data_IF_715545169358
#
_entry.id   IF_715545169358
#
_cell.length_a   1.000
_cell.length_b   1.000
_cell.length_c   1.000
_cell.angle_alpha   90.00
_cell.angle_beta   90.00
_cell.angle_gamma   90.00
#
_symmetry.space_group_name_H-M   'P 1'
#
loop_
_entity.id
_entity.type
_entity.pdbx_description
1 polymer ?
#
# COMPACT_ATOMS: atom_id res chain seq x y z
N UNK A 1 51.58 32.17 -4.14
CA UNK A 1 51.20 31.47 -3.24
C UNK A 1 51.54 31.55 -2.06
N UNK A 2 50.60 31.70 -0.92
CA UNK A 2 50.49 32.03 0.31
C UNK A 2 51.00 31.15 1.24
N UNK A 3 51.78 30.93 2.37
CA UNK A 3 52.38 29.54 2.74
C UNK A 3 51.62 28.73 3.57
N UNK A 4 50.20 29.13 3.31
CA UNK A 4 49.17 28.71 4.60
C UNK A 4 48.85 27.13 3.35
N UNK A 5 48.64 27.21 2.02
CA UNK A 5 48.01 26.79 1.00
C UNK A 5 49.07 25.90 0.77
N UNK A 6 50.73 25.99 0.88
CA UNK A 6 51.36 24.90 1.08
C UNK A 6 51.18 24.03 1.96
N UNK A 7 50.54 24.10 3.07
CA UNK A 7 50.92 23.44 4.33
C UNK A 7 49.57 22.69 3.92
N UNK A 8 48.52 23.43 3.88
CA UNK A 8 47.29 22.26 3.39
C UNK A 8 47.21 21.21 2.19
N UNK A 9 47.95 21.72 0.91
CA UNK A 9 48.27 20.58 0.14
C UNK A 9 49.22 19.49 0.68
N UNK A 10 50.28 20.05 1.70
CA UNK A 10 50.87 18.60 1.99
C UNK A 10 50.10 18.03 3.09
N UNK A 11 48.84 18.67 3.67
CA UNK A 11 48.56 17.43 4.79
C UNK A 11 47.09 16.33 3.95
N UNK A 12 46.55 17.34 3.27
CA UNK A 12 45.56 16.36 2.04
C UNK A 12 46.56 15.24 1.20
N UNK A 13 47.93 15.39 0.87
CA UNK A 13 48.21 14.50 0.17
C UNK A 13 49.57 13.35 1.12
N UNK A 14 49.55 13.80 2.54
CA UNK A 14 49.67 12.63 3.17
C UNK A 14 48.56 11.92 4.07
N UNK A 15 47.26 12.64 3.90
CA UNK A 15 46.27 11.77 4.19
C UNK A 15 45.66 10.43 3.03
N UNK A 16 46.15 11.22 2.16
CA UNK A 16 45.53 10.21 0.73
C UNK A 16 46.84 9.55 0.93
N UNK A 17 48.08 9.58 0.80
CA UNK A 17 48.63 8.74 0.65
C UNK A 17 48.89 7.66 2.05
N UNK A 18 48.29 8.29 2.94
CA UNK A 18 48.15 6.87 4.44
C UNK A 18 46.81 5.96 3.95
N UNK A 19 45.71 6.49 3.53
CA UNK A 19 44.71 6.03 3.03
C UNK A 19 44.93 4.97 1.68
N UNK A 20 45.34 5.31 0.77
CA UNK A 20 46.32 4.31 0.10
C UNK A 20 46.65 3.29 0.33
N UNK A 21 47.73 3.42 1.55
CA UNK A 21 48.30 2.27 2.14
C UNK A 21 48.14 1.90 2.90
N UNK A 22 46.43 1.81 3.87
CA UNK A 22 46.10 1.53 4.52
C UNK A 22 45.31 0.28 4.01
N UNK A 23 44.46 0.39 2.29
CA UNK A 23 43.44 0.19 1.75
C UNK A 23 44.61 -1.18 1.16
N UNK A 24 45.80 -0.98 0.62
CA UNK A 24 46.20 -2.24 0.55
C UNK A 24 46.59 -3.24 1.25
N UNK A 25 46.87 -2.90 2.45
CA UNK A 25 47.14 -3.77 3.58
C UNK A 25 45.91 -4.62 3.87
N UNK A 26 44.38 -4.11 3.71
CA UNK A 26 43.25 -4.28 4.30
C UNK A 26 42.83 -5.76 2.93
N UNK A 27 43.69 -5.35 2.11
CA UNK A 27 42.90 -5.89 0.44
C UNK A 27 43.94 -7.26 0.24
N UNK A 28 45.53 -7.45 0.99
CA UNK A 28 46.42 -8.25 1.01
C UNK A 28 46.05 -9.26 1.89
N UNK A 29 45.46 -8.65 3.05
CA UNK A 29 45.21 -9.86 4.14
C UNK A 29 43.19 -10.36 3.91
N UNK A 30 42.73 -9.63 3.49
CA UNK A 30 41.60 -10.29 2.81
C UNK A 30 41.60 -11.69 2.34
N UNK A 31 41.76 -12.88 2.79
CA UNK A 31 41.60 -14.12 2.17
C UNK A 31 40.19 -14.10 0.83
N UNK A 32 40.98 -14.97 -0.28
CA UNK A 32 39.66 -14.83 -1.06
C UNK A 32 38.46 -15.33 -0.84
N UNK A 33 38.74 -16.40 0.12
CA UNK A 33 37.33 -16.83 0.73
C UNK A 33 36.47 -16.01 1.99
N UNK A 34 37.18 -14.74 2.34
CA UNK A 34 36.34 -14.08 3.16
C UNK A 34 35.45 -12.68 2.21
N UNK A 35 36.23 -12.68 0.78
CA UNK A 35 36.18 -11.92 -0.01
C UNK A 35 34.66 -12.44 -0.88
N UNK A 36 34.84 -13.63 -0.91
CA UNK A 36 33.64 -14.68 -1.94
C UNK A 36 32.68 -14.46 -0.81
N UNK A 37 32.65 -14.92 0.67
CA UNK A 37 31.45 -14.66 1.71
C UNK A 37 30.40 -13.45 1.46
N UNK A 38 31.83 -12.24 1.03
CA UNK A 38 31.05 -11.20 1.59
C UNK A 38 30.06 -11.35 -0.15
N UNK A 39 30.46 -11.19 -0.46
CA UNK A 39 29.75 -11.26 -2.21
C UNK A 39 28.74 -12.17 -2.03
N UNK A 40 28.62 -13.32 -1.76
CA UNK A 40 27.72 -14.36 -1.49
C UNK A 40 26.41 -13.82 -0.36
N UNK A 41 26.82 -13.21 0.44
CA UNK A 41 26.40 -12.61 1.65
C UNK A 41 25.14 -11.48 0.51
N UNK A 42 25.93 -10.65 -0.01
CA UNK A 42 25.08 -9.35 -0.91
C UNK A 42 23.95 -9.98 -1.87
N UNK A 43 24.53 -11.12 -2.71
CA UNK A 43 24.08 -11.58 -3.49
C UNK A 43 22.34 -12.14 -2.94
N UNK A 44 22.59 -12.95 -1.76
CA UNK A 44 21.22 -13.25 -0.64
C UNK A 44 20.53 -11.96 -0.34
N UNK A 45 21.31 -10.98 -0.13
CA UNK A 45 20.58 -10.15 0.41
C UNK A 45 19.64 -9.21 -1.17
N UNK A 46 20.20 -9.08 -2.02
CA UNK A 46 19.78 -8.93 -3.67
C UNK A 46 18.75 -9.71 -4.04
N UNK A 47 18.90 -11.31 -3.83
CA UNK A 47 17.57 -12.18 -3.88
C UNK A 47 16.73 -12.09 -3.39
N UNK A 48 16.69 -11.37 -1.50
CA UNK A 48 15.52 -11.53 -0.62
C UNK A 48 14.72 -10.45 -1.35
N UNK A 49 15.66 -9.12 -1.33
CA UNK A 49 15.03 -7.74 -2.16
C UNK A 49 14.37 -7.95 -3.09
N UNK A 50 14.54 -8.50 -4.20
CA UNK A 50 14.11 -9.23 -5.40
C UNK A 50 12.85 -10.05 -4.97
N UNK A 51 12.41 -10.99 -4.66
CA UNK A 51 11.82 -11.58 -4.02
C UNK A 51 10.44 -11.11 -3.15
N UNK A 52 11.13 -10.16 -2.68
CA UNK A 52 9.74 -8.79 -2.00
C UNK A 52 9.36 -8.13 -3.02
N UNK A 53 9.99 -7.66 -3.97
CA UNK A 53 9.74 -7.03 -5.22
C UNK A 53 8.66 -7.64 -5.97
N UNK A 54 8.51 -8.62 -6.07
CA UNK A 54 7.93 -9.43 -7.21
C UNK A 54 6.82 -9.75 -6.47
N UNK A 55 5.49 -8.68 -6.27
CA UNK A 55 4.38 -8.62 -6.75
C UNK A 55 3.56 -9.84 -7.26
N UNK A 56 2.96 -10.92 -6.89
CA UNK A 56 2.61 -11.75 -7.76
C UNK A 56 2.05 -11.50 -8.86
N UNK A 57 2.50 -12.30 -9.92
CA UNK A 57 2.17 -11.64 -11.50
C UNK A 57 0.84 -12.59 -11.14
N UNK A 58 -0.32 -12.00 -11.18
CA UNK A 58 -1.44 -12.60 -11.48
C UNK A 58 -1.57 -12.76 -13.06
N UNK A 59 -1.60 -14.11 -13.17
CA UNK A 59 -2.15 -14.48 -14.74
C UNK A 59 -2.76 -13.91 -15.54
N UNK A 60 -2.53 -13.04 -16.49
CA UNK A 60 -3.03 -12.93 -16.83
C UNK A 60 -3.68 -13.86 -17.79
N UNK A 61 -4.99 -14.02 -17.56
CA UNK A 61 -5.96 -15.04 -18.59
C UNK A 61 -5.92 -14.36 -19.33
N UNK A 62 -6.50 -14.58 -21.05
CA UNK A 62 -6.08 -13.88 -22.36
C UNK A 62 -7.78 -13.45 -22.08
N UNK A 63 -8.17 -11.96 -21.74
CA UNK A 63 -9.12 -11.77 -22.66
C UNK A 63 -10.25 -12.19 -23.18
N UNK A 64 -11.03 -13.22 -22.71
CA UNK A 64 -12.35 -13.52 -23.42
C UNK A 64 -13.11 -12.42 -23.59
N UNK A 65 -13.45 -11.78 -24.34
CA UNK A 65 -14.65 -10.45 -24.27
C UNK A 65 -15.41 -10.93 -24.52
N UNK A 66 -16.60 -11.51 -23.59
CA UNK A 66 -17.92 -11.46 -23.72
C UNK A 66 -18.55 -10.44 -23.35
N UNK A 67 -18.99 -9.71 -23.83
CA UNK A 67 -19.87 -8.18 -23.64
C UNK A 67 -21.44 -9.32 -23.07
N UNK A 68 -21.13 -9.49 -21.58
CA UNK A 68 -22.35 -9.75 -20.94
C UNK A 68 -23.57 -8.70 -20.74
N UNK A 69 -24.43 -8.89 -21.37
CA UNK A 69 -25.57 -7.64 -20.99
C UNK A 69 -25.96 -7.57 -20.09
N UNK A 70 -26.29 -6.41 -19.51
CA UNK A 70 -27.16 -6.60 -18.04
C UNK A 70 -28.39 -6.74 -17.99
N UNK A 71 -28.12 -8.40 -17.54
CA UNK A 71 -29.28 -9.04 -16.76
C UNK A 71 -29.01 -8.77 -15.64
N UNK A 72 -30.26 -8.69 -14.75
CA UNK A 72 -30.43 -8.94 -13.23
C UNK A 72 -29.32 -9.90 -12.36
N UNK A 73 -28.93 -9.23 -12.14
CA UNK A 73 -27.71 -10.15 -11.20
C UNK A 73 -28.54 -10.98 -10.01
N UNK A 74 -28.34 -12.51 -9.71
CA UNK A 74 -29.14 -13.10 -9.29
C UNK A 74 -28.12 -12.83 -7.69
N UNK A 75 -29.24 -13.00 -6.99
CA UNK A 75 -28.39 -12.86 -5.48
C UNK A 75 -27.65 -13.78 -4.94
N UNK A 76 -26.44 -13.50 -5.56
CA UNK A 76 -25.50 -13.98 -5.39
C UNK A 76 -24.44 -14.09 -3.71
N UNK A 77 -24.46 -14.76 -3.01
CA UNK A 77 -24.07 -14.24 -1.83
C UNK A 77 -22.41 -13.87 -1.86
N UNK A 78 -21.73 -13.82 -2.66
CA UNK A 78 -20.33 -13.90 -3.16
C UNK A 78 -20.58 -12.30 -3.81
N UNK A 79 -21.01 -11.46 -4.09
CA UNK A 79 -21.13 -9.88 -4.91
C UNK A 79 -21.88 -9.55 -3.65
N UNK A 80 -21.37 -8.34 -3.43
CA UNK A 80 -22.62 -6.52 -2.93
C UNK A 80 -22.59 -5.20 -3.65
N UNK A 81 -23.44 -5.40 -4.35
CA UNK A 81 -23.93 -4.34 -5.24
C UNK A 81 -24.46 -3.47 -4.83
N UNK A 82 -24.07 -2.14 -5.29
CA UNK A 82 -24.56 -0.72 -4.60
C UNK A 82 -24.80 0.64 -6.03
N UNK A 83 -25.70 0.52 -6.92
CA UNK A 83 -25.65 1.28 -7.70
C UNK A 83 -24.49 0.60 -8.62
N UNK A 84 -23.35 1.24 -9.31
CA UNK A 84 -22.03 0.70 -10.32
C UNK A 84 -20.83 0.12 -9.55
N UNK A 85 -21.20 0.21 -7.87
CA UNK A 85 -20.20 -0.11 -6.79
C UNK A 85 -20.49 -1.91 -7.09
N UNK A 86 -19.24 -2.69 -7.35
CA UNK A 86 -19.41 -4.18 -7.20
C UNK A 86 -18.18 -4.76 -6.20
N UNK A 87 -18.87 -4.93 -4.86
CA UNK A 87 -18.03 -5.50 -4.26
C UNK A 87 -17.88 -7.28 -4.29
N UNK A 88 -16.68 -7.96 -4.71
CA UNK A 88 -16.28 -9.25 -4.62
C UNK A 88 -15.72 -9.66 -3.41
N UNK A 89 -16.29 -10.14 -2.70
CA UNK A 89 -16.46 -10.77 -1.22
C UNK A 89 -15.23 -11.54 -0.99
N UNK A 90 -15.14 -13.10 -1.43
CA UNK A 90 -14.13 -14.01 -2.02
C UNK A 90 -12.80 -13.06 -2.09
N UNK A 91 -12.41 -12.59 -3.17
CA UNK A 91 -11.43 -11.59 -3.95
C UNK A 91 -11.21 -10.93 -2.64
N UNK A 92 -12.13 -10.03 -2.24
CA UNK A 92 -11.87 -8.67 -1.43
C UNK A 92 -11.59 -7.63 -2.87
N UNK A 93 -12.30 -7.44 -3.73
CA UNK A 93 -12.16 -6.57 -4.64
C UNK A 93 -13.24 -5.67 -5.18
N UNK A 94 -12.53 -4.56 -5.17
CA UNK A 94 -14.04 -3.44 -5.08
C UNK A 94 -13.66 -2.98 -6.57
N UNK A 95 -14.93 -2.72 -7.43
CA UNK A 95 -15.15 -2.49 -8.88
C UNK A 95 -16.30 -1.21 -8.97
N UNK A 96 -15.75 -0.22 -9.39
CA UNK A 96 -16.79 0.56 -9.81
C UNK A 96 -16.88 0.80 -11.69
N UNK A 97 -17.98 0.78 -11.77
CA UNK A 97 -18.52 0.24 -13.36
C UNK A 97 -16.75 -0.99 -13.78
N UNK A 98 -16.82 -0.60 -14.90
CA UNK A 98 -15.64 -1.24 -15.14
C UNK A 98 -13.59 -1.27 -14.48
N UNK A 99 -13.89 -0.40 -13.91
CA UNK A 99 -12.90 -0.26 -13.30
C UNK A 99 -12.42 -1.04 -11.98
N UNK A 100 -11.52 -1.38 -11.92
CA UNK A 100 -10.57 -1.94 -10.26
C UNK A 100 -10.21 -1.12 -9.69
N UNK A 101 -11.26 -0.60 -8.52
CA UNK A 101 -10.73 0.15 -7.54
C UNK A 101 -9.37 -0.56 -6.63
N UNK A 102 -8.03 0.56 -6.00
CA UNK A 102 -7.46 -0.42 -5.38
C UNK A 102 -7.69 -0.15 -3.84
N UNK A 103 -8.02 -1.26 -2.97
CA UNK A 103 -8.48 -0.64 -1.63
C UNK A 103 -7.64 -1.72 -0.15
N UNK A 104 -7.33 -1.15 0.19
CA UNK A 104 -7.03 -2.08 1.34
C UNK A 104 -7.94 -2.96 2.47
N UNK A 105 -7.61 -4.29 2.42
CA UNK A 105 -8.51 -5.05 2.99
C UNK A 105 -9.21 -4.89 4.14
N UNK A 106 -9.03 -4.08 4.92
CA UNK A 106 -9.64 -3.46 6.18
C UNK A 106 -10.56 -2.61 5.47
N UNK A 107 -10.18 -1.63 4.92
CA UNK A 107 -11.00 -0.35 4.26
C UNK A 107 -11.92 -0.87 3.25
N UNK A 108 -11.98 -2.40 2.47
CA UNK A 108 -13.07 -3.00 2.06
C UNK A 108 -13.87 -4.01 3.17
N UNK A 109 -13.05 -3.66 4.15
CA UNK A 109 -14.56 -4.66 5.10
C UNK A 109 -15.29 -3.23 5.96
N UNK A 110 -14.98 -2.25 5.83
CA UNK A 110 -15.27 -0.61 6.34
C UNK A 110 -16.36 -0.58 5.23
N UNK A 111 -15.86 -0.59 3.61
CA UNK A 111 -16.72 -0.20 2.95
C UNK A 111 -18.30 -1.53 2.72
N UNK A 112 -17.86 -2.36 3.00
CA UNK A 112 -18.68 -3.47 3.07
C UNK A 112 -20.07 -3.07 4.44
N UNK A 113 -19.56 -2.70 5.74
CA UNK A 113 -20.14 -2.41 6.80
C UNK A 113 -20.96 -1.14 6.25
N UNK A 114 -20.28 -0.27 5.63
CA UNK A 114 -21.07 0.93 5.35
C UNK A 114 -22.80 0.36 4.66
N UNK A 115 -22.55 -0.17 3.09
CA UNK A 115 -23.10 -0.72 2.17
C UNK A 115 -24.19 -1.84 3.36
N UNK A 116 -23.55 -2.90 4.36
CA UNK A 116 -24.88 -2.84 5.35
C UNK A 116 -25.44 -2.43 6.02
N UNK A 117 -25.40 -1.05 6.53
CA UNK A 117 -25.67 -0.08 7.36
C UNK A 117 -27.18 0.32 7.09
N UNK A 118 -28.37 0.41 7.96
CA UNK A 118 -29.48 1.53 7.72
C UNK A 118 -28.60 2.72 7.26
N UNK A 119 -29.41 2.91 5.90
CA UNK A 119 -29.57 4.18 5.16
C UNK A 119 -27.72 4.72 5.19
N UNK A 120 -26.63 4.00 5.06
CA UNK A 120 -24.97 3.43 4.66
C UNK A 120 -24.94 4.48 6.15
N UNK A 121 -25.34 4.40 6.62
CA UNK A 121 -24.96 5.69 7.99
C UNK A 121 -24.53 4.44 9.30
N UNK A 122 -23.01 5.01 9.65
CA UNK A 122 -21.99 4.24 10.76
C UNK A 122 -21.87 5.14 11.79
N UNK A 123 -22.07 4.79 12.80
CA UNK A 123 -21.67 5.44 13.74
C UNK A 123 -20.69 5.39 14.37
N UNK A 124 -19.35 6.36 15.17
CA UNK A 124 -17.81 5.84 15.64
C UNK A 124 -18.02 4.23 16.19
N UNK A 125 -19.16 4.38 17.13
CA UNK A 125 -19.29 2.95 18.12
C UNK A 125 -19.51 1.90 16.90
N UNK A 126 -20.18 1.61 16.40
CA UNK A 126 -19.98 0.74 15.07
C UNK A 126 -18.87 0.42 14.51
N UNK A 127 -18.49 1.28 13.95
CA UNK A 127 -16.58 0.84 13.80
C UNK A 127 -16.03 0.25 14.81
N UNK A 128 -15.97 1.24 16.09
CA UNK A 128 -15.26 0.37 17.25
C UNK A 128 -15.69 -1.19 17.32
N UNK A 129 -16.70 -0.99 17.57
CA UNK A 129 -17.48 -2.49 17.79
C UNK A 129 -16.71 -3.62 16.63
N UNK A 130 -16.90 -2.76 15.52
CA UNK A 130 -16.34 -4.41 14.83
C UNK A 130 -15.27 -4.09 13.94
N UNK A 131 -14.14 -3.43 14.00
CA UNK A 131 -13.00 -3.93 14.53
C UNK A 131 -11.79 -3.93 15.61
N UNK A 132 -11.96 -2.50 16.39
CA UNK A 132 -11.59 -2.49 17.87
C UNK A 132 -12.42 -2.75 19.28
N UNK A 133 -13.28 -3.73 18.98
CA UNK A 133 -14.14 -4.05 20.23
C UNK A 133 -13.27 -3.32 21.58
N UNK A 134 -11.90 -4.11 21.81
CA UNK A 134 -11.26 -4.28 22.68
C UNK A 134 -10.39 -2.88 23.35
N UNK A 135 -10.37 -1.76 21.88
CA UNK A 135 -9.67 -0.57 22.15
C UNK A 135 -10.24 0.37 22.95
N UNK A 136 -9.56 1.47 23.85
CA UNK A 136 -10.25 2.07 24.57
C UNK A 136 -10.51 3.35 23.90
N UNK A 137 -9.53 3.81 22.89
CA UNK A 137 -9.86 5.11 21.99
C UNK A 137 -9.02 4.63 20.72
N UNK A 138 -10.02 4.01 19.96
CA UNK A 138 -9.99 3.91 18.14
C UNK A 138 -10.26 5.13 17.45
N UNK A 139 -10.62 6.12 18.09
CA UNK A 139 -10.87 7.25 17.42
C UNK A 139 -9.73 7.50 16.36
N UNK A 140 -8.52 8.15 16.60
CA UNK A 140 -7.20 8.38 15.65
C UNK A 140 -7.02 6.96 14.22
N UNK A 141 -7.36 5.66 14.64
CA UNK A 141 -7.89 4.57 13.49
C UNK A 141 -9.17 4.88 13.03
N UNK A 142 -9.70 4.85 13.56
CA UNK A 142 -11.46 5.30 12.58
C UNK A 142 -11.13 6.16 11.41
N UNK A 143 -9.92 7.62 11.83
CA UNK A 143 -10.37 8.38 11.39
C UNK A 143 -9.27 7.73 10.43
N UNK A 144 -7.88 7.22 10.71
CA UNK A 144 -7.44 6.91 9.61
C UNK A 144 -8.08 5.99 8.52
N UNK A 145 -8.75 5.45 9.00
CA UNK A 145 -9.38 4.46 7.40
C UNK A 145 -10.62 4.85 6.54
N UNK A 146 -11.07 6.11 7.60
CA UNK A 146 -11.96 6.64 6.89
C UNK A 146 -11.53 7.50 5.84
N UNK A 147 -10.09 8.11 6.24
CA UNK A 147 -9.80 9.18 5.29
C UNK A 147 -8.85 8.63 4.23
N UNK A 148 -8.35 7.40 4.38
CA UNK A 148 -7.33 6.28 3.71
C UNK A 148 -8.86 6.23 2.27
N UNK A 149 -10.38 5.21 3.37
CA UNK A 149 -11.55 5.22 2.03
C UNK A 149 -12.01 5.96 0.99
N UNK A 150 -11.97 7.96 2.06
CA UNK A 150 -11.78 8.58 1.24
C UNK A 150 -11.51 9.02 -0.34
N UNK A 151 -9.64 8.92 0.28
CA UNK A 151 -8.92 9.06 -0.95
C UNK A 151 -9.20 7.81 -1.71
N UNK A 152 -9.49 6.35 -1.83
CA UNK A 152 -9.56 5.37 -2.48
C UNK A 152 -10.94 5.72 -3.66
N UNK A 153 -11.96 6.56 -2.71
CA UNK A 153 -13.36 7.15 -3.53
C UNK A 153 -12.87 8.36 -4.26
N UNK A 154 -11.83 9.00 -4.08
CA UNK A 154 -12.20 10.02 -4.87
C UNK A 154 -12.36 10.01 -6.35
N UNK A 155 -11.43 9.37 -6.61
CA UNK A 155 -12.08 9.09 -8.33
C UNK A 155 -13.33 8.85 -8.90
N UNK A 156 -14.25 8.70 -8.04
CA UNK A 156 -15.34 8.41 -8.48
C UNK A 156 -16.61 9.21 -7.30
N UNK A 157 -16.65 10.31 -7.73
CA UNK A 157 -17.54 11.50 -7.17
C UNK A 157 -18.81 10.98 -6.71
N UNK A 158 -19.16 9.80 -7.60
CA UNK A 158 -20.75 9.61 -7.09
C UNK A 158 -21.11 8.50 -5.45
N UNK A 159 -19.24 8.45 -5.50
CA UNK A 159 -19.36 8.10 -3.70
C UNK A 159 -18.71 8.23 -3.13
N UNK A 160 -19.06 9.54 -2.27
CA UNK A 160 -18.70 10.35 -1.17
C UNK A 160 -18.78 9.44 0.49
N UNK A 161 -17.94 9.86 1.24
CA UNK A 161 -17.88 9.66 2.96
C UNK A 161 -18.19 10.58 3.50
N UNK A 162 -19.10 11.14 3.95
CA UNK A 162 -19.66 12.28 4.20
C UNK A 162 -19.38 12.31 6.05
N UNK A 163 -19.32 13.55 7.10
CA UNK A 163 -19.08 13.21 8.48
C UNK A 163 -20.61 13.42 8.82
N UNK A 164 -21.07 12.92 9.61
CA UNK A 164 -22.45 13.51 10.51
C UNK A 164 -22.27 13.38 11.49
N UNK A 165 -23.13 14.27 12.66
CA UNK A 165 -23.07 13.97 13.73
C UNK A 165 -23.08 12.19 14.55
N UNK A 166 -21.88 12.36 15.10
CA UNK A 166 -21.38 10.88 16.04
C UNK A 166 -21.10 9.66 15.19
N UNK A 167 -20.82 10.51 13.42
CA UNK A 167 -20.58 9.15 12.99
C UNK A 167 -20.16 9.28 10.79
N UNK A 168 -20.31 8.83 9.91
CA UNK A 168 -20.39 8.88 8.93
C UNK A 168 -20.97 8.15 7.92
N UNK A 169 -21.29 8.86 6.83
CA UNK A 169 -22.46 8.19 5.89
C UNK A 169 -21.43 8.16 4.43
N UNK A 170 -21.89 6.58 4.34
CA UNK A 170 -21.64 6.79 2.25
C UNK A 170 -22.65 7.50 1.66
N UNK A 171 -22.63 7.98 0.75
CA UNK A 171 -23.61 8.93 -0.26
C UNK A 171 -23.68 8.77 -1.69
N UNK A 172 -24.37 8.45 -1.87
CA UNK A 172 -24.78 8.26 -3.71
C UNK A 172 -25.23 9.01 -4.04
N UNK A 173 -24.15 9.73 -5.52
CA UNK A 173 -25.24 10.98 -5.91
C UNK A 173 -25.26 9.74 -7.42
N UNK A 174 -26.50 10.10 -7.79
CA UNK A 174 -26.93 9.28 -9.25
C UNK A 174 -27.19 10.29 -9.85
N UNK A 175 -25.79 10.84 -10.96
CA UNK A 175 -26.21 11.91 -11.92
C UNK A 175 -27.24 11.03 -12.38
N UNK A 176 -28.25 11.69 -12.59
CA UNK A 176 -28.96 11.48 -13.85
C UNK A 176 -28.85 12.41 -15.11
#
# INVERSE_FOLDING_TARGET
VTPVQAIDAKRTAAVQAWAMIHWTEIVKHTTPKVLWSIIAYFIVLIWVSLSFLKKPQEKETPANTDYIPCEEIPDNPDYIQLGKMTLKLESKKLYIGDRLCHIAPADFNLLKLFIKAPKHLLTKEDIKNAFWPKDNNPENKIYSHISTLKSSLKDFPEYQIVTEKGGYRLVISSNE
#
